data_IF_697258545797
#
_entry.id   IF_697258545797
#
_cell.length_a   1.000
_cell.length_b   1.000
_cell.length_c   1.000
_cell.angle_alpha   90.00
_cell.angle_beta   90.00
_cell.angle_gamma   90.00
#
_symmetry.space_group_name_H-M   'P 1'
#
loop_
_entity.id
_entity.type
_entity.pdbx_description
1 polymer ?
#
# COMPACT_ATOMS: atom_id res chain seq x y z
N UNK A 1 -6.14 7.32 -2.89
CA UNK A 1 -5.67 7.33 -1.77
C UNK A 1 -6.94 8.00 -0.84
N UNK A 2 -6.68 7.97 0.35
CA UNK A 2 -7.61 8.77 1.55
C UNK A 2 -6.46 9.65 2.28
N UNK A 3 -6.76 10.86 2.58
CA UNK A 3 -6.25 11.25 3.41
C UNK A 3 -6.54 11.55 5.09
N UNK A 4 -5.66 11.79 5.82
CA UNK A 4 -6.09 12.04 7.07
C UNK A 4 -6.14 13.74 7.15
N UNK A 5 -6.40 14.63 6.96
CA UNK A 5 -5.97 15.71 7.41
C UNK A 5 -5.91 16.39 8.80
N UNK A 6 -6.01 16.00 9.58
CA UNK A 6 -6.30 16.07 11.16
C UNK A 6 -4.65 16.11 11.44
N UNK A 7 -4.52 17.33 12.32
CA UNK A 7 -2.83 17.20 12.82
C UNK A 7 -2.51 16.77 13.91
N UNK A 8 -3.47 15.82 14.68
CA UNK A 8 -3.37 15.22 15.97
C UNK A 8 -5.04 14.52 16.00
N UNK A 9 -4.97 13.80 15.15
CA UNK A 9 -5.96 12.93 15.79
C UNK A 9 -5.79 11.48 14.87
N UNK A 10 -5.37 10.37 15.30
CA UNK A 10 -5.24 9.37 14.73
C UNK A 10 -6.18 8.41 14.57
N UNK A 11 -6.74 7.35 13.43
CA UNK A 11 -7.78 6.68 13.53
C UNK A 11 -7.34 5.15 13.49
N UNK A 12 -7.30 4.62 14.85
CA UNK A 12 -6.61 3.43 14.88
C UNK A 12 -7.16 2.25 14.02
N UNK A 13 -8.21 2.18 14.12
CA UNK A 13 -9.84 1.44 13.61
C UNK A 13 -9.82 2.22 12.55
N UNK A 14 -9.99 1.51 11.39
CA UNK A 14 -11.04 1.96 10.07
C UNK A 14 -11.34 1.14 9.31
N UNK A 15 -12.70 0.54 9.16
CA UNK A 15 -13.37 -0.63 8.49
C UNK A 15 -13.58 -0.22 7.39
N UNK A 16 -13.74 -0.83 6.82
CA UNK A 16 -14.15 -0.75 5.11
C UNK A 16 -14.56 -1.36 4.52
N UNK A 17 -15.20 -1.46 3.35
CA UNK A 17 -15.67 -2.53 2.16
C UNK A 17 -15.15 -2.74 0.74
N UNK A 18 -14.77 -3.03 -0.15
CA UNK A 18 -14.83 -3.07 -1.30
C UNK A 18 -16.25 -3.67 -1.93
N UNK A 19 -16.82 -2.91 -3.15
CA UNK A 19 -17.78 -4.15 -3.55
C UNK A 19 -17.10 -3.92 -5.41
N UNK A 20 -16.89 -5.23 -5.75
CA UNK A 20 -16.69 -4.88 -7.60
C UNK A 20 -18.05 -5.40 -7.91
N UNK A 21 -18.02 -4.93 -8.99
CA UNK A 21 -19.24 -5.08 -9.81
C UNK A 21 -18.74 -5.48 -11.57
N UNK A 22 -19.56 -5.93 -12.63
CA UNK A 22 -19.30 -6.67 -13.73
C UNK A 22 -19.37 -5.12 -14.66
N UNK A 23 -19.54 -5.35 -15.74
CA UNK A 23 -20.16 -4.28 -17.14
C UNK A 23 -21.47 -4.21 -16.86
N UNK A 24 -22.30 -5.36 -16.48
CA UNK A 24 -23.84 -4.85 -16.47
C UNK A 24 -24.35 -4.51 -14.72
N UNK A 25 -23.19 -3.93 -14.20
CA UNK A 25 -24.15 -3.75 -12.81
C UNK A 25 -24.32 -5.01 -11.51
N UNK A 26 -23.52 -6.56 -12.10
CA UNK A 26 -23.61 -7.41 -11.28
C UNK A 26 -22.90 -7.60 -10.18
N UNK A 27 -22.95 -7.39 -8.66
CA UNK A 27 -21.99 -7.81 -7.76
C UNK A 27 -21.30 -9.02 -7.76
N UNK A 28 -19.74 -8.98 -8.15
CA UNK A 28 -18.96 -10.12 -8.47
C UNK A 28 -18.36 -10.59 -6.59
N UNK A 29 -18.27 -9.68 -5.92
CA UNK A 29 -17.07 -9.97 -4.79
C UNK A 29 -17.52 -8.55 -3.78
N UNK A 30 -17.64 -8.53 -2.76
CA UNK A 30 -17.38 -8.03 -1.42
C UNK A 30 -16.09 -8.25 -0.56
N UNK A 31 -15.05 -7.31 -0.18
CA UNK A 31 -14.10 -7.45 0.28
C UNK A 31 -14.37 -6.35 1.47
N UNK A 32 -13.84 -7.19 2.85
CA UNK A 32 -13.85 -6.01 3.98
C UNK A 32 -12.44 -6.12 4.80
N UNK A 33 -11.98 -4.79 4.93
CA UNK A 33 -10.83 -5.14 5.48
C UNK A 33 -10.38 -4.03 7.31
N UNK A 34 -9.88 -3.94 7.58
CA UNK A 34 -9.70 -3.02 8.78
C UNK A 34 -8.05 -2.14 8.42
N UNK A 35 -8.23 -0.75 9.00
CA UNK A 35 -6.69 -0.16 8.73
C UNK A 35 -6.83 0.73 9.62
N UNK A 36 -6.02 1.78 9.70
CA UNK A 36 -5.56 2.94 10.68
C UNK A 36 -5.02 3.69 9.56
N UNK A 37 -4.72 5.09 10.66
CA UNK A 37 -4.31 6.51 9.17
C UNK A 37 -3.99 7.50 10.54
N UNK A 38 -2.50 7.83 10.64
CA UNK A 38 -2.28 8.23 11.34
C UNK A 38 -2.34 9.84 11.04
N UNK A 39 -1.97 11.33 11.92
CA UNK A 39 -1.99 12.78 11.56
C UNK A 39 -1.32 12.75 10.18
N UNK A 40 -2.43 13.67 9.05
CA UNK A 40 -1.67 13.91 8.04
C UNK A 40 -0.80 12.97 6.87
N UNK A 41 -1.33 11.91 7.74
CA UNK A 41 -0.57 10.45 6.42
C UNK A 41 -1.96 10.27 5.33
N UNK A 42 -1.37 9.88 4.31
CA UNK A 42 -1.94 9.43 3.19
C UNK A 42 -1.76 8.03 2.79
N UNK A 43 -3.29 7.71 3.28
CA UNK A 43 -3.07 5.64 3.05
C UNK A 43 -3.55 5.44 1.90
N UNK A 44 -3.44 3.88 1.84
CA UNK A 44 -3.97 2.93 0.76
C UNK A 44 -4.49 1.85 1.31
N UNK A 45 -5.90 2.02 0.74
CA UNK A 45 -6.77 0.23 1.14
C UNK A 45 -6.33 -0.59 0.16
N UNK A 46 -5.87 -1.92 0.41
CA UNK A 46 -5.34 -2.82 0.02
C UNK A 46 -6.28 -4.15 0.27
N UNK A 47 -6.33 -5.00 -0.82
CA UNK A 47 -6.94 -6.30 -0.36
C UNK A 47 -6.26 -7.46 -2.24
N UNK A 48 -5.50 -8.09 -1.14
CA UNK A 48 -4.98 -8.86 -2.28
C UNK A 48 -5.62 -10.16 -2.82
N UNK A 49 -5.04 -10.47 -3.57
CA UNK A 49 -5.48 -12.09 -4.15
C UNK A 49 -7.08 -12.57 -4.50
N UNK A 50 -7.70 -11.52 -5.22
CA UNK A 50 -8.60 -11.45 -5.60
C UNK A 50 -8.45 -11.72 -7.29
N UNK A 51 -9.42 -13.30 -7.64
CA UNK A 51 -9.86 -13.73 -8.80
C UNK A 51 -10.96 -13.87 -9.08
N UNK A 52 -10.83 -13.37 -10.16
CA UNK A 52 -12.73 -13.16 -11.06
C UNK A 52 -12.47 -14.28 -12.49
N UNK A 53 -12.62 -15.56 -12.26
CA UNK A 53 -11.52 -16.22 -13.41
C UNK A 53 -12.28 -16.07 -14.61
N UNK A 54 -13.60 -15.84 -14.80
CA UNK A 54 -14.97 -15.58 -15.95
C UNK A 54 -15.28 -14.52 -16.33
N UNK A 55 -15.99 -14.08 -15.41
CA UNK A 55 -16.28 -12.74 -15.37
C UNK A 55 -14.67 -11.22 -15.35
N UNK A 56 -14.98 -10.49 -16.37
CA UNK A 56 -13.76 -9.22 -15.54
C UNK A 56 -14.61 -8.10 -14.90
N UNK A 57 -14.19 -7.49 -13.63
CA UNK A 57 -14.29 -6.58 -13.13
C UNK A 57 -14.76 -5.66 -14.06
N UNK A 58 -15.49 -4.52 -13.45
CA UNK A 58 -15.64 -3.23 -14.91
C UNK A 58 -15.69 -2.43 -13.49
N UNK A 59 -16.38 -2.24 -12.34
CA UNK A 59 -16.33 -1.24 -11.20
C UNK A 59 -16.10 -1.85 -9.88
N UNK A 60 -15.53 -0.66 -9.19
CA UNK A 60 -15.39 -0.81 -7.53
C UNK A 60 -16.09 0.05 -7.46
N UNK A 61 -16.35 -0.47 -6.11
CA UNK A 61 -17.13 0.83 -4.99
C UNK A 61 -16.66 0.49 -3.92
N UNK A 62 -15.79 1.93 -3.07
CA UNK A 62 -15.24 1.91 -1.97
C UNK A 62 -15.79 2.76 -0.95
N UNK A 63 -16.11 1.94 -0.24
CA UNK A 63 -16.72 2.27 1.58
C UNK A 63 -15.94 2.29 2.84
N UNK A 64 -15.59 3.80 3.49
CA UNK A 64 -15.17 3.96 4.74
C UNK A 64 -16.41 3.81 5.58
N UNK A 65 -16.71 2.74 6.42
CA UNK A 65 -17.80 2.74 7.67
C UNK A 65 -17.30 3.54 8.76
N UNK A 66 -17.42 3.69 9.84
CA UNK A 66 -17.36 4.41 11.08
C UNK A 66 -16.10 4.54 11.12
N UNK A 67 -15.02 5.86 11.75
CA UNK A 67 -14.06 5.93 11.75
C UNK A 67 -13.88 6.75 13.45
N UNK A 68 -13.51 5.42 14.43
CA UNK A 68 -13.16 6.42 15.50
C UNK A 68 -11.95 7.11 15.29
N UNK A 69 -11.55 7.97 16.08
CA UNK A 69 -11.00 9.46 16.25
C UNK A 69 -10.72 9.48 17.97
N UNK A 70 -8.55 9.38 17.50
CA UNK A 70 -8.40 9.60 18.96
C UNK A 70 -7.19 10.53 19.07
N UNK A 71 -6.71 11.30 20.41
CA UNK A 71 -5.67 12.29 20.59
C UNK A 71 -4.50 11.39 20.25
N UNK A 72 -3.75 12.13 19.13
CA UNK A 72 -2.40 11.40 19.15
C UNK A 72 -1.30 12.28 19.19
N UNK A 73 -0.18 12.23 20.31
CA UNK A 73 1.32 12.55 19.64
C UNK A 73 2.18 12.33 19.27
N UNK A 74 2.40 12.59 18.13
CA UNK A 74 3.20 12.16 17.50
C UNK A 74 4.58 12.18 18.01
N UNK A 75 5.31 10.96 18.75
CA UNK A 75 6.82 10.87 18.76
C UNK A 75 7.57 11.35 18.40
N UNK A 76 7.79 10.64 17.68
CA UNK A 76 8.61 10.36 16.69
C UNK A 76 8.52 10.16 14.92
N UNK A 77 9.25 10.79 14.30
CA UNK A 77 8.64 10.75 12.92
C UNK A 77 9.15 9.84 12.44
N UNK A 78 8.25 9.35 10.91
CA UNK A 78 8.89 8.24 9.92
C UNK A 78 9.81 8.98 9.21
N UNK A 79 11.21 8.15 9.32
CA UNK A 79 12.13 8.94 7.93
C UNK A 79 12.34 7.60 7.24
N UNK A 80 11.47 7.14 6.50
CA UNK A 80 12.55 6.08 5.57
C UNK A 80 12.77 6.73 4.18
N UNK A 81 13.76 6.79 3.25
CA UNK A 81 14.34 7.08 2.04
C UNK A 81 14.86 5.98 1.10
N UNK A 82 14.14 6.10 0.31
CA UNK A 82 13.85 4.98 -0.82
C UNK A 82 14.91 5.09 -1.70
N UNK A 83 16.30 4.74 -1.62
CA UNK A 83 17.76 4.83 -2.40
C UNK A 83 17.55 4.32 -3.74
N UNK A 84 16.67 2.96 -3.80
CA UNK A 84 16.35 2.91 -5.51
C UNK A 84 15.04 1.82 -5.85
N UNK A 85 14.81 1.86 -6.83
CA UNK A 85 13.78 0.70 -7.49
C UNK A 85 13.96 0.63 -8.56
N UNK A 86 14.18 -1.09 -9.08
CA UNK A 86 14.70 -1.31 -9.75
C UNK A 86 13.54 -2.44 -10.86
N UNK A 87 13.00 -2.51 -11.91
CA UNK A 87 11.64 -2.95 -12.44
C UNK A 87 12.84 -4.18 -13.39
N UNK A 88 12.16 -5.81 -13.12
CA UNK A 88 13.02 -6.23 -13.95
C UNK A 88 11.30 -7.44 -14.63
N UNK A 89 11.73 -7.19 -16.20
CA UNK A 89 10.42 -7.98 -16.60
C UNK A 89 10.39 -9.07 -17.18
N UNK A 90 11.65 -9.50 -17.24
CA UNK A 90 11.62 -10.77 -17.67
C UNK A 90 12.56 -11.98 -16.66
N UNK A 91 12.00 -13.01 -16.59
CA UNK A 91 11.15 -13.73 -17.12
C UNK A 91 9.52 -13.97 -16.56
N UNK A 92 10.07 -13.34 -15.29
CA UNK A 92 8.91 -12.84 -14.14
C UNK A 92 9.14 -11.65 -14.03
N UNK A 93 7.64 -10.32 -13.84
CA UNK A 93 8.24 -8.94 -12.98
C UNK A 93 8.45 -8.95 -11.89
N UNK A 94 9.43 -8.27 -11.32
CA UNK A 94 9.81 -8.38 -10.16
C UNK A 94 10.32 -6.70 -9.82
N UNK A 95 10.13 -6.33 -9.06
CA UNK A 95 10.75 -5.01 -8.57
C UNK A 95 11.89 -4.98 -6.87
N UNK A 96 13.27 -4.94 -7.36
CA UNK A 96 13.67 -4.60 -6.31
C UNK A 96 14.45 -3.09 -5.64
N UNK A 97 13.64 -2.92 -4.46
CA UNK A 97 13.92 -1.80 -3.92
C UNK A 97 15.20 -1.65 -3.00
N UNK A 98 15.68 -0.53 -2.47
CA UNK A 98 16.50 -0.07 -1.33
C UNK A 98 16.07 0.44 -0.39
N UNK A 99 15.26 0.38 0.82
CA UNK A 99 15.54 1.28 1.85
C UNK A 99 15.78 1.72 2.96
N UNK A 100 16.21 2.48 3.78
CA UNK A 100 17.21 3.33 4.92
C UNK A 100 16.40 3.67 5.68
N UNK A 101 16.56 3.52 6.68
CA UNK A 101 16.07 4.48 7.84
C UNK A 101 16.72 5.22 8.02
N UNK A 102 16.73 6.69 8.11
CA UNK A 102 17.07 7.79 7.85
C UNK A 102 16.67 8.70 10.13
N UNK A 103 15.83 7.78 9.73
CA UNK A 103 15.94 7.92 11.32
C UNK A 103 16.40 7.92 12.61
N UNK A 104 16.70 8.56 13.93
CA UNK A 104 17.31 8.27 15.16
C UNK A 104 16.49 6.91 15.66
N UNK A 105 15.42 6.97 15.32
CA UNK A 105 14.68 5.28 16.20
C UNK A 105 14.58 4.42 15.10
N UNK A 106 14.40 3.20 16.00
CA UNK A 106 14.25 1.43 15.69
C UNK A 106 12.78 1.59 14.87
N UNK A 107 12.66 1.43 13.60
CA UNK A 107 11.36 1.09 13.33
C UNK A 107 10.77 0.15 12.95
N UNK A 108 10.20 -0.27 14.07
CA UNK A 108 9.60 -1.97 14.60
C UNK A 108 9.08 -3.10 13.44
N UNK A 109 7.97 -1.86 12.94
CA UNK A 109 7.19 -2.33 11.53
C UNK A 109 6.85 -1.31 10.71
N UNK A 110 6.56 -1.78 9.47
CA UNK A 110 6.69 -0.99 8.33
C UNK A 110 5.78 -1.67 7.19
N UNK A 111 4.83 -1.21 6.80
CA UNK A 111 3.98 -2.02 5.99
C UNK A 111 4.72 -0.75 4.58
N UNK A 112 5.17 -1.95 3.72
CA UNK A 112 5.46 -1.07 2.30
C UNK A 112 4.67 -1.94 1.04
N UNK A 113 4.46 -0.77 0.35
CA UNK A 113 3.37 -0.59 -0.73
C UNK A 113 4.31 -0.45 -2.40
N UNK A 114 4.04 -1.16 -3.29
CA UNK A 114 4.55 -0.83 -4.38
C UNK A 114 3.57 -0.67 -5.62
N UNK A 115 3.53 -0.23 -6.29
CA UNK A 115 2.58 0.87 -7.45
C UNK A 115 3.30 0.73 -8.48
N UNK A 116 3.16 -0.19 -9.24
CA UNK A 116 3.27 0.16 -11.41
C UNK A 116 2.19 0.87 -12.06
N UNK A 117 2.90 1.95 -12.81
CA UNK A 117 2.14 2.77 -13.13
C UNK A 117 1.80 2.86 -14.33
N UNK A 118 0.91 3.08 -15.83
CA UNK A 118 1.31 3.35 -17.07
C UNK A 118 1.53 4.58 -17.29
N UNK A 119 1.92 5.29 -18.45
CA UNK A 119 2.12 6.61 -18.71
C UNK A 119 0.56 7.06 -18.13
N UNK A 120 -0.48 6.85 -18.73
CA UNK A 120 -1.82 7.26 -18.52
C UNK A 120 -1.89 7.48 -16.95
N UNK A 121 -1.06 7.19 -15.90
CA UNK A 121 -1.24 7.64 -14.22
C UNK A 121 -1.72 6.24 -13.80
N UNK A 122 -2.50 5.78 -14.93
CA UNK A 122 -3.09 4.21 -14.04
C UNK A 122 -2.63 3.22 -13.22
N UNK A 123 -2.34 2.89 -12.23
CA UNK A 123 -1.94 1.95 -11.79
C UNK A 123 -2.37 0.04 -12.23
N UNK A 124 -1.67 -0.22 -12.66
CA UNK A 124 -2.23 -1.37 -13.13
C UNK A 124 -1.40 -2.80 -12.62
N UNK A 125 -0.61 -2.60 -11.75
CA UNK A 125 -0.39 -3.71 -10.45
C UNK A 125 -0.17 -2.92 -9.06
N UNK A 126 0.17 -4.01 -8.05
CA UNK A 126 0.22 -3.62 -6.71
C UNK A 126 0.85 -5.02 -6.29
N UNK A 127 1.65 -4.66 -5.06
CA UNK A 127 2.21 -5.53 -3.87
C UNK A 127 2.29 -4.65 -2.80
N UNK A 128 2.38 -5.61 -1.97
CA UNK A 128 2.46 -5.59 -0.72
C UNK A 128 3.35 -6.28 0.25
N UNK A 129 4.29 -5.57 1.36
CA UNK A 129 5.20 -6.31 2.29
C UNK A 129 5.38 -5.56 3.18
N UNK A 130 5.91 -6.64 4.59
CA UNK A 130 6.24 -5.93 6.01
C UNK A 130 7.47 -5.98 5.88
N UNK A 131 8.39 -4.97 7.12
CA UNK A 131 9.48 -4.98 7.06
C UNK A 131 9.96 -4.88 9.24
N UNK A 132 10.33 -5.86 9.55
CA UNK A 132 10.14 -5.99 10.81
C UNK A 132 11.79 -5.09 11.38
N UNK A 133 11.95 -4.16 12.36
CA UNK A 133 13.08 -4.33 13.14
C UNK A 133 14.35 -3.64 11.88
N UNK A 134 13.91 -1.94 11.98
CA UNK A 134 15.00 -1.49 10.88
C UNK A 134 15.25 -0.80 11.61
N UNK A 135 16.77 -0.84 12.26
CA UNK A 135 18.01 -0.08 12.94
C UNK A 135 17.82 1.20 12.08
N UNK A 136 18.50 1.93 13.05
CA UNK A 136 18.83 4.20 12.63
C UNK A 136 20.15 3.52 11.63
N UNK A 137 19.69 3.91 10.95
CA UNK A 137 20.71 3.80 9.82
C UNK A 137 20.71 3.08 8.53
N UNK A 138 20.27 2.16 8.76
CA UNK A 138 20.06 0.21 8.24
C UNK A 138 19.65 0.77 7.38
N UNK A 139 20.19 -0.25 6.17
CA UNK A 139 19.55 -0.29 4.59
C UNK A 139 19.12 -1.56 4.39
N UNK A 140 17.83 -2.01 3.65
CA UNK A 140 17.41 -3.49 3.43
C UNK A 140 16.91 -3.44 2.08
N UNK A 141 17.23 -3.88 1.53
CA UNK A 141 16.44 -4.27 0.15
C UNK A 141 15.37 -5.49 0.38
N UNK A 142 14.22 -5.09 -0.35
CA UNK A 142 12.94 -5.64 -0.28
C UNK A 142 13.03 -6.22 -2.07
N UNK A 143 12.06 -7.31 -2.02
CA UNK A 143 11.33 -7.61 -3.54
C UNK A 143 10.28 -7.62 -3.05
N UNK A 144 9.06 -7.38 -4.62
CA UNK A 144 8.20 -7.75 -4.30
C UNK A 144 7.76 -8.17 -5.83
N UNK A 145 7.62 -9.42 -5.92
CA UNK A 145 6.98 -10.45 -7.39
C UNK A 145 5.19 -10.58 -7.58
N UNK A 146 5.13 -10.57 -8.59
CA UNK A 146 3.61 -11.03 -9.36
C UNK A 146 4.17 -12.50 -9.98
N UNK A 147 3.91 -13.78 -9.25
CA UNK A 147 3.89 -15.00 -9.79
C UNK A 147 3.04 -15.39 -11.07
N UNK A 148 3.06 -15.38 -11.93
CA UNK A 148 2.17 -15.73 -13.17
C UNK A 148 2.08 -14.92 -14.35
N UNK A 149 2.61 -13.75 -13.52
CA UNK A 149 2.15 -12.54 -14.41
C UNK A 149 2.56 -11.98 -15.48
N UNK A 150 2.46 -11.28 -16.39
CA UNK A 150 3.60 -10.91 -17.72
C UNK A 150 2.59 -9.17 -17.85
N UNK A 151 3.63 -8.18 -17.83
CA UNK A 151 3.18 -7.31 -17.43
C UNK A 151 4.00 -6.09 -18.53
N UNK A 152 3.55 -4.88 -19.23
CA UNK A 152 4.31 -3.89 -19.94
C UNK A 152 5.72 -3.40 -18.95
N UNK A 153 6.48 -2.73 -18.77
CA UNK A 153 7.56 -2.31 -18.43
C UNK A 153 6.77 -0.99 -17.86
N UNK A 154 6.79 -0.72 -16.35
CA UNK A 154 5.98 0.58 -15.49
C UNK A 154 6.86 1.56 -16.07
N UNK A 155 6.29 3.13 -16.77
CA UNK A 155 6.52 3.62 -16.96
C UNK A 155 7.23 4.74 -15.52
N UNK A 156 5.94 4.20 -14.62
CA UNK A 156 6.37 4.75 -13.17
C UNK A 156 6.39 3.94 -12.34
N UNK A 157 7.23 3.72 -10.79
CA UNK A 157 7.00 3.02 -10.00
C UNK A 157 6.92 3.56 -8.40
N UNK A 158 6.15 3.63 -7.79
CA UNK A 158 5.69 4.63 -6.66
C UNK A 158 5.64 3.78 -5.83
N UNK A 159 6.22 4.16 -4.52
CA UNK A 159 7.07 3.17 -3.42
C UNK A 159 6.51 3.81 -2.04
N UNK A 160 5.34 3.99 -1.47
CA UNK A 160 4.69 4.06 -0.32
C UNK A 160 4.90 3.26 1.06
N UNK A 161 4.95 3.44 2.10
CA UNK A 161 5.25 3.20 3.20
C UNK A 161 4.68 3.63 4.49
N UNK A 162 3.85 3.02 6.00
CA UNK A 162 3.98 3.68 6.99
C UNK A 162 4.34 2.52 8.12
N UNK A 163 4.68 3.36 9.20
CA UNK A 163 4.29 2.58 10.03
C UNK A 163 3.42 1.94 10.71
N UNK A 164 3.44 0.45 10.98
CA UNK A 164 2.21 0.05 11.58
C UNK A 164 2.13 0.13 13.20
N UNK A 165 0.88 0.31 13.79
CA UNK A 165 0.77 0.86 15.10
C UNK A 165 0.82 -0.51 16.20
N UNK A 166 1.58 0.53 17.54
CA UNK A 166 1.96 -0.91 18.25
C UNK A 166 0.67 -1.49 19.11
#
# INVERSE_FOLDING_TARGET
MVENPNLRLFAPNIEYTFRVYDAKGQLLDTRSGKSFMYPNERTFFYEPNLSYRTIAPAQVEFRLQSISWQNFEQKDPLLIDVQSKNYEGDPMPLVRALLRNKSLFLEKMLEVYILLMREDGNVYAASRTTLEQMASGEERDIVFTWPGASFETPNNILLLYRRIPE
#
